data_IF_820845566509
#
_entry.id   IF_820845566509
#
_cell.length_a   1.000
_cell.length_b   1.000
_cell.length_c   1.000
_cell.angle_alpha   90.00
_cell.angle_beta   90.00
_cell.angle_gamma   90.00
#
_symmetry.space_group_name_H-M   'P 1'
#
loop_
_entity.id
_entity.type
_entity.pdbx_description
1 polymer ?
#
# COMPACT_ATOMS: atom_id res chain seq x y z
N UNK A 1 -2.12 -47.28 -13.47
CA UNK A 1 -2.94 -47.42 -12.49
C UNK A 1 -2.98 -46.14 -11.78
N UNK A 2 -3.80 -45.15 -12.33
CA UNK A 2 -4.27 -43.82 -11.88
C UNK A 2 -4.78 -43.36 -11.12
N UNK A 3 -4.40 -42.64 -9.97
CA UNK A 3 -5.18 -42.25 -8.51
C UNK A 3 -5.95 -41.04 -8.62
N UNK A 4 -7.12 -41.23 -8.65
CA UNK A 4 -8.05 -40.25 -8.38
C UNK A 4 -8.49 -39.41 -7.95
N UNK A 5 -8.16 -38.07 -7.35
CA UNK A 5 -7.97 -36.97 -6.15
C UNK A 5 -9.47 -36.68 -5.85
N UNK A 6 -9.78 -36.79 -4.99
CA UNK A 6 -11.62 -36.42 -4.75
C UNK A 6 -11.58 -35.20 -4.47
N UNK A 7 -12.96 -34.88 -5.15
CA UNK A 7 -13.18 -33.36 -5.09
C UNK A 7 -13.63 -32.70 -3.33
N UNK A 8 -12.90 -31.65 -2.46
CA UNK A 8 -13.48 -30.63 -2.16
C UNK A 8 -12.83 -29.54 -2.43
N UNK A 9 -13.90 -28.58 -2.62
CA UNK A 9 -13.55 -26.82 -2.60
C UNK A 9 -12.86 -26.78 -1.33
N UNK A 10 -12.05 -25.20 -1.73
CA UNK A 10 -11.02 -24.46 -0.94
C UNK A 10 -12.11 -23.66 -0.15
N UNK A 11 -11.53 -23.70 1.51
CA UNK A 11 -11.97 -22.73 2.06
C UNK A 11 -11.21 -23.22 3.84
N UNK A 12 -10.33 -22.80 4.13
CA UNK A 12 -9.52 -22.89 5.35
C UNK A 12 -7.90 -22.43 5.13
N UNK A 13 -7.89 -20.89 4.66
CA UNK A 13 -6.66 -20.63 5.22
C UNK A 13 -6.80 -20.59 7.22
N UNK A 14 -5.89 -21.51 7.73
CA UNK A 14 -5.23 -21.74 9.43
C UNK A 14 -4.60 -20.36 9.64
N UNK A 15 -4.61 -19.68 10.10
CA UNK A 15 -3.68 -18.64 10.46
C UNK A 15 -2.62 -19.38 11.61
N UNK A 16 -1.14 -19.78 10.78
CA UNK A 16 -0.06 -20.21 11.60
C UNK A 16 0.77 -18.57 12.44
N UNK A 17 0.23 -19.20 14.06
CA UNK A 17 1.37 -17.70 14.75
C UNK A 17 2.75 -17.96 14.62
N UNK A 18 3.21 -18.82 14.45
CA UNK A 18 4.41 -19.10 14.66
C UNK A 18 5.74 -19.39 13.55
N UNK A 19 5.59 -18.71 12.34
CA UNK A 19 6.62 -18.93 11.69
C UNK A 19 7.62 -17.83 10.91
N UNK A 20 8.72 -17.74 11.69
CA UNK A 20 9.83 -17.43 11.06
C UNK A 20 10.50 -17.59 9.84
N UNK A 21 10.94 -17.13 8.75
CA UNK A 21 11.67 -17.44 7.87
C UNK A 21 10.99 -18.93 6.74
N UNK A 22 10.55 -18.73 5.79
CA UNK A 22 11.43 -19.14 4.55
C UNK A 22 11.23 -18.38 3.58
N UNK A 23 12.41 -18.56 2.40
CA UNK A 23 12.21 -17.61 1.05
C UNK A 23 11.30 -17.70 0.37
N UNK A 24 10.30 -16.81 0.38
CA UNK A 24 8.90 -16.87 -0.59
C UNK A 24 9.59 -17.26 -1.79
N UNK A 25 9.65 -18.59 -2.24
CA UNK A 25 9.93 -19.22 -3.37
C UNK A 25 9.03 -18.35 -5.12
N UNK A 26 9.78 -18.39 -5.40
CA UNK A 26 9.67 -16.77 -6.63
C UNK A 26 8.05 -17.57 -7.19
N UNK A 27 7.61 -18.48 -7.25
CA UNK A 27 5.91 -19.19 -7.65
C UNK A 27 5.05 -18.58 -7.02
N UNK A 28 4.76 -17.50 -5.60
CA UNK A 28 3.70 -17.09 -5.28
C UNK A 28 3.67 -15.26 -5.37
N UNK A 29 3.49 -14.79 -6.52
CA UNK A 29 3.23 -13.19 -7.31
C UNK A 29 2.42 -13.89 -8.48
N UNK A 30 2.70 -14.90 -9.20
CA UNK A 30 1.49 -14.92 -10.46
C UNK A 30 0.63 -15.05 -10.80
N UNK A 31 -0.81 -14.73 -9.10
CA UNK A 31 -2.01 -15.69 -9.34
C UNK A 31 -2.87 -14.31 -8.59
N UNK A 32 -1.95 -12.81 -8.20
CA UNK A 32 -3.00 -11.93 -7.85
C UNK A 32 -2.89 -10.73 -8.81
N UNK A 33 -2.46 -10.85 -10.50
CA UNK A 33 -2.73 -9.66 -11.14
C UNK A 33 -4.05 -9.22 -11.43
N UNK A 34 -3.62 -7.90 -10.55
CA UNK A 34 -4.73 -7.08 -10.05
C UNK A 34 -5.49 -6.06 -8.73
N UNK A 35 -4.23 -6.78 -7.55
CA UNK A 35 -4.08 -6.05 -6.92
C UNK A 35 -3.20 -4.86 -6.52
N UNK A 36 -3.60 -4.03 -6.62
CA UNK A 36 -2.97 -2.98 -6.95
C UNK A 36 -3.19 -2.14 -5.49
N UNK A 37 -1.57 -2.20 -4.62
CA UNK A 37 -1.67 -1.50 -3.57
C UNK A 37 -1.75 0.03 -3.79
N UNK A 38 -2.95 0.26 -3.56
CA UNK A 38 -3.71 2.31 -3.35
C UNK A 38 -3.88 2.86 -2.36
N UNK A 39 -3.42 4.10 -2.00
CA UNK A 39 -3.91 4.88 -1.08
C UNK A 39 -4.51 6.18 -1.41
N UNK A 40 -5.41 6.20 -0.75
CA UNK A 40 -6.60 7.29 -1.42
C UNK A 40 -6.41 7.58 -3.22
N UNK A 41 -6.45 6.26 -3.85
CA UNK A 41 -6.60 6.77 -5.61
C UNK A 41 -5.17 6.42 -5.45
N UNK A 42 -3.72 6.62 -5.20
CA UNK A 42 -2.86 6.25 -5.79
C UNK A 42 -2.45 5.24 -5.86
N UNK A 43 -1.51 5.17 -7.00
CA UNK A 43 -0.61 3.94 -6.74
C UNK A 43 0.78 3.81 -5.95
N UNK A 44 1.11 2.63 -5.28
CA UNK A 44 1.82 2.26 -4.74
C UNK A 44 3.48 1.89 -5.58
N UNK A 45 4.56 2.46 -5.43
CA UNK A 45 5.59 2.15 -6.32
C UNK A 45 6.26 0.63 -5.77
N UNK A 46 6.60 -0.07 -5.83
CA UNK A 46 7.22 -0.95 -5.01
C UNK A 46 9.05 -0.70 -4.95
N UNK A 47 9.31 -0.54 -5.73
CA UNK A 47 11.11 -0.55 -6.05
C UNK A 47 11.58 0.05 -4.89
N UNK A 48 10.79 1.62 -4.82
CA UNK A 48 10.74 2.93 -3.77
C UNK A 48 10.07 3.10 -2.06
N UNK A 49 8.98 1.91 -2.70
CA UNK A 49 8.17 1.68 -1.41
C UNK A 49 7.47 3.41 -0.66
N UNK A 50 6.80 3.52 -2.23
CA UNK A 50 6.11 5.29 -1.64
C UNK A 50 4.91 5.06 -2.54
N UNK A 51 3.95 6.24 -2.15
CA UNK A 51 3.10 5.94 -2.89
C UNK A 51 3.13 7.95 -4.07
N UNK A 52 3.09 7.97 -5.07
CA UNK A 52 3.13 9.02 -5.98
C UNK A 52 1.81 10.03 -5.96
N UNK A 53 2.18 10.82 -5.12
CA UNK A 53 0.57 11.99 -5.32
C UNK A 53 0.71 13.18 -5.93
N UNK A 54 1.33 13.09 -7.21
CA UNK A 54 1.12 14.09 -8.21
C UNK A 54 2.40 14.96 -7.97
N UNK A 55 2.26 15.67 -6.92
CA UNK A 55 3.17 16.71 -6.79
C UNK A 55 4.81 16.24 -5.73
N UNK A 56 3.70 14.98 -5.33
CA UNK A 56 5.07 14.63 -3.71
C UNK A 56 4.86 13.36 -4.17
N UNK A 57 5.84 12.71 -2.76
CA UNK A 57 6.02 11.23 -2.87
C UNK A 57 5.60 10.83 -1.25
N UNK A 58 5.05 10.17 -1.14
CA UNK A 58 4.28 9.79 0.32
C UNK A 58 4.69 8.64 1.20
N UNK A 59 5.18 8.39 2.11
CA UNK A 59 5.73 7.58 2.57
C UNK A 59 4.59 7.26 3.78
N UNK A 60 4.08 5.87 3.92
CA UNK A 60 2.71 5.58 4.65
C UNK A 60 3.52 4.83 5.70
N UNK A 61 4.98 4.21 6.24
CA UNK A 61 5.33 3.95 7.33
C UNK A 61 5.07 4.81 8.15
N UNK A 62 6.14 6.07 7.86
CA UNK A 62 6.08 7.15 8.47
C UNK A 62 4.63 8.52 8.83
N UNK A 63 3.72 8.13 7.90
CA UNK A 63 3.15 8.76 7.32
C UNK A 63 2.87 10.34 6.95
N UNK A 64 4.19 10.28 6.04
CA UNK A 64 4.61 11.79 5.39
C UNK A 64 4.62 12.03 4.27
N UNK A 65 4.43 13.07 3.73
CA UNK A 65 5.22 13.31 2.25
C UNK A 65 6.85 13.54 2.44
N UNK A 66 7.65 12.64 1.60
CA UNK A 66 9.50 12.69 1.71
C UNK A 66 10.03 13.85 1.56
N UNK A 67 9.07 15.31 0.61
CA UNK A 67 9.75 16.50 0.26
C UNK A 67 8.63 17.52 0.88
N UNK A 68 9.38 18.73 1.19
CA UNK A 68 8.25 19.77 1.36
C UNK A 68 7.25 20.03 0.35
N UNK A 69 5.89 20.66 0.62
CA UNK A 69 4.97 21.04 -0.18
C UNK A 69 5.30 22.50 -0.47
N UNK A 70 5.80 22.24 -2.50
CA UNK A 70 6.08 23.54 -3.42
C UNK A 70 4.96 24.70 -2.79
N UNK A 71 3.75 24.31 -2.58
CA UNK A 71 2.73 25.55 -2.27
C UNK A 71 2.54 25.66 -1.17
N UNK A 72 3.51 25.43 0.12
CA UNK A 72 3.82 25.84 1.41
C UNK A 72 2.45 25.59 2.15
N UNK A 73 1.20 25.45 1.84
CA UNK A 73 0.00 25.01 2.81
C UNK A 73 -0.16 24.47 4.00
N UNK A 74 -0.37 25.10 4.97
CA UNK A 74 -0.31 25.19 6.12
C UNK A 74 0.89 25.28 7.08
N UNK A 75 1.20 24.81 7.94
CA UNK A 75 1.98 24.76 9.43
C UNK A 75 2.98 23.49 9.44
N UNK A 76 3.17 22.97 8.54
CA UNK A 76 3.76 21.19 8.30
C UNK A 76 3.78 21.04 6.77
N UNK A 77 4.81 21.34 6.47
CA UNK A 77 4.80 21.24 4.62
C UNK A 77 5.16 19.57 4.07
N UNK A 78 5.31 18.66 5.16
CA UNK A 78 5.20 17.58 5.12
C UNK A 78 4.17 16.41 5.82
N UNK A 79 3.43 17.12 5.88
CA UNK A 79 1.73 16.60 6.59
C UNK A 79 1.33 15.79 5.25
N UNK A 80 0.56 14.67 5.16
CA UNK A 80 -0.65 14.52 4.59
C UNK A 80 -2.04 14.85 5.52
N UNK A 81 -2.89 15.71 4.59
CA UNK A 81 -4.02 16.30 5.14
C UNK A 81 -4.18 16.28 6.63
N UNK A 82 -3.26 16.82 7.52
CA UNK A 82 -3.40 16.99 8.59
C UNK A 82 -3.48 16.15 9.79
N UNK A 83 -2.70 15.08 9.19
CA UNK A 83 -2.31 13.58 9.69
C UNK A 83 -3.83 13.15 9.89
N UNK A 84 -5.10 13.25 9.30
CA UNK A 84 -6.59 12.68 9.34
C UNK A 84 -6.95 11.85 8.14
N UNK A 85 -6.11 11.02 7.43
CA UNK A 85 -6.00 10.71 6.30
C UNK A 85 -7.91 9.71 6.73
N UNK A 86 -8.52 9.23 7.53
CA UNK A 86 -9.82 9.48 7.62
C UNK A 86 -10.69 9.54 7.05
N UNK A 87 -10.47 10.96 6.88
CA UNK A 87 -11.72 12.35 6.96
C UNK A 87 -11.64 12.76 5.94
N UNK A 88 -10.05 13.22 5.33
CA UNK A 88 -9.86 13.84 4.44
C UNK A 88 -8.88 13.26 3.56
N UNK A 89 -8.69 13.86 2.29
CA UNK A 89 -8.45 13.34 0.98
C UNK A 89 -7.40 14.21 0.00
N UNK A 90 -6.29 14.03 -0.48
CA UNK A 90 -5.62 15.13 -1.30
C UNK A 90 -5.11 14.69 -2.47
N UNK A 91 -6.00 15.05 -3.54
CA UNK A 91 -5.70 14.29 -4.47
C UNK A 91 -4.72 14.77 -5.24
N UNK A 92 -4.24 15.98 -5.38
CA UNK A 92 -2.79 16.66 -5.93
C UNK A 92 -1.64 16.41 -5.04
N UNK A 93 -1.68 16.49 -4.31
CA UNK A 93 0.01 16.29 -3.02
C UNK A 93 0.28 17.95 -2.73
N UNK A 94 -0.64 18.51 -2.67
CA UNK A 94 -0.56 20.32 -2.76
C UNK A 94 -1.47 20.88 -1.31
N UNK A 95 -2.40 20.01 -0.52
CA UNK A 95 -3.17 20.80 0.51
C UNK A 95 -2.90 20.39 1.55
N UNK A 96 -2.75 21.20 2.61
CA UNK A 96 -2.18 20.75 4.09
C UNK A 96 -4.05 20.16 5.09
N UNK A 97 -5.21 20.60 4.21
CA UNK A 97 -6.34 20.20 4.30
C UNK A 97 -7.29 20.15 3.02
N UNK A 98 -8.12 18.94 2.76
CA UNK A 98 -8.84 19.16 1.67
C UNK A 98 -10.31 18.93 2.25
#
# INVERSE_FOLDING_TARGET
TGRKHPPWDSAAARYDPWRYTTPVSWRYQQQSPGKAWVFAGKGYDRDIELYYFNARWYDATIGSFTSEDPARDGGNWYAYVGHNPLVYTDPTGLRAIA
#
